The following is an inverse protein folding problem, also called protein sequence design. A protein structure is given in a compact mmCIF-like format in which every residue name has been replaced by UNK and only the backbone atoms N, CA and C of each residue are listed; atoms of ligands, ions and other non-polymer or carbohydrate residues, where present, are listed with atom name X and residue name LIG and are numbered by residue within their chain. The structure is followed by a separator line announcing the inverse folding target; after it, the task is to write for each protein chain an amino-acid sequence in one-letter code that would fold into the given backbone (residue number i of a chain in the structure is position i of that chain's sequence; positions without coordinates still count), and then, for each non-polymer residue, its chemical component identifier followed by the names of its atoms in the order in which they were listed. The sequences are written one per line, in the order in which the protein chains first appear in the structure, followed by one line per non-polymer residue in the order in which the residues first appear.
data_IF_998411419616
#
_entry.id   IF_998411419616
#
_cell.length_a   1.000
_cell.length_b   1.000
_cell.length_c   1.000
_cell.angle_alpha   90.00
_cell.angle_beta   90.00
_cell.angle_gamma   90.00
#
_symmetry.space_group_name_H-M   'P 1'
#
loop_
_entity.id
_entity.type
_entity.pdbx_description
1 polymer ?
#
# COMPACT_ATOMS: atom_id res chain seq x y z
N UNK A 1 -9.57 -26.02 -10.47
CA UNK A 1 -9.51 -24.60 -9.50
C UNK A 1 -8.70 -23.69 -9.85
N UNK A 2 -8.94 -22.32 -10.32
CA UNK A 2 -8.42 -20.89 -10.64
C UNK A 2 -7.64 -20.73 -9.14
N UNK A 3 -6.73 -20.78 -9.27
CA UNK A 3 -6.25 -19.75 -7.85
C UNK A 3 -6.55 -18.69 -8.04
N UNK A 4 -6.67 -17.76 -6.75
CA UNK A 4 -7.82 -16.90 -6.51
C UNK A 4 -6.82 -15.93 -6.59
N UNK A 5 -5.46 -16.11 -7.20
CA UNK A 5 -4.28 -15.15 -7.81
C UNK A 5 -4.45 -14.78 -9.52
N UNK A 6 -4.88 -15.52 -9.92
CA UNK A 6 -5.27 -15.36 -11.03
C UNK A 6 -6.31 -14.16 -11.90
N UNK A 7 -7.55 -14.30 -11.05
CA UNK A 7 -8.56 -13.63 -10.81
C UNK A 7 -8.40 -12.06 -10.66
N UNK A 8 -7.31 -12.33 -9.32
CA UNK A 8 -6.82 -10.54 -8.97
C UNK A 8 -5.93 -10.04 -9.91
N UNK A 9 -4.44 -10.64 -10.50
CA UNK A 9 -4.10 -10.11 -11.41
C UNK A 9 -5.05 -9.69 -12.60
N UNK A 10 -6.25 -10.27 -13.19
CA UNK A 10 -7.08 -10.04 -13.93
C UNK A 10 -8.35 -8.53 -13.67
N UNK A 11 -8.48 -8.62 -12.76
CA UNK A 11 -9.18 -7.15 -12.08
C UNK A 11 -8.39 -5.97 -11.85
N UNK A 12 -6.80 -5.89 -11.30
CA UNK A 12 -5.66 -5.22 -11.10
C UNK A 12 -5.60 -3.98 -12.77
N UNK A 13 -6.08 -5.11 -13.27
CA UNK A 13 -5.68 -4.73 -14.89
C UNK A 13 -6.96 -3.74 -15.90
N UNK A 14 -8.62 -4.16 -14.93
CA UNK A 14 -9.40 -4.43 -15.74
C UNK A 14 -10.21 -2.90 -15.49
N UNK A 15 -9.71 -1.97 -14.22
CA UNK A 15 -10.35 -1.14 -13.66
C UNK A 15 -11.01 0.30 -14.28
N UNK A 16 -10.72 0.49 -15.44
CA UNK A 16 -10.94 1.35 -16.62
C UNK A 16 -12.10 1.07 -17.32
N UNK A 17 -13.57 0.38 -17.36
CA UNK A 17 -14.22 0.03 -18.19
C UNK A 17 -15.02 1.03 -17.86
N UNK A 18 -14.71 1.82 -19.16
CA UNK A 18 -16.26 2.92 -20.07
C UNK A 18 -17.40 1.66 -20.56
N UNK A 19 -18.48 1.53 -20.51
CA UNK A 19 -19.27 0.35 -20.83
C UNK A 19 -19.23 0.24 -22.18
N UNK A 20 -18.53 -1.01 -22.76
CA UNK A 20 -18.43 -1.49 -24.14
C UNK A 20 -18.88 -3.29 -23.99
N UNK A 21 -19.52 -3.19 -25.23
CA UNK A 21 -20.70 -4.35 -25.00
C UNK A 21 -19.53 -6.05 -25.28
N UNK A 22 -20.31 -6.95 -24.84
CA UNK A 22 -19.37 -8.47 -25.19
C UNK A 22 -19.32 -8.64 -26.37
N UNK A 23 -17.71 -9.00 -26.96
CA UNK A 23 -17.13 -9.88 -27.83
C UNK A 23 -15.91 -8.92 -28.79
N UNK A 24 -14.79 -8.47 -27.28
CA UNK A 24 -13.30 -8.45 -28.14
C UNK A 24 -12.27 -9.09 -27.19
N UNK A 25 -11.48 -9.36 -27.78
CA UNK A 25 -10.63 -9.65 -27.20
C UNK A 25 -9.94 -8.55 -26.25
N UNK A 26 -9.05 -8.78 -25.34
CA UNK A 26 -8.52 -8.20 -24.14
C UNK A 26 -7.13 -7.69 -24.87
N UNK A 27 -7.28 -6.54 -25.03
CA UNK A 27 -5.57 -6.06 -25.29
C UNK A 27 -5.17 -5.32 -24.02
N UNK A 28 -4.27 -5.40 -23.75
CA UNK A 28 -2.78 -5.00 -22.24
C UNK A 28 -2.93 -3.93 -22.66
N UNK A 29 -3.05 -2.84 -21.32
CA UNK A 29 -2.68 -1.43 -21.77
C UNK A 29 -2.78 -0.95 -22.38
N UNK A 30 -3.87 0.07 -22.51
CA UNK A 30 -4.12 1.31 -23.08
C UNK A 30 -3.34 2.75 -23.33
N UNK A 31 -2.77 3.00 -22.13
CA UNK A 31 -2.30 4.19 -21.79
C UNK A 31 -0.39 3.87 -21.66
N UNK A 32 -0.06 5.02 -21.74
CA UNK A 32 1.21 4.81 -22.12
C UNK A 32 2.39 5.92 -21.44
N UNK A 33 1.35 6.92 -20.11
CA UNK A 33 2.06 7.52 -19.19
C UNK A 33 0.98 7.57 -18.08
N UNK A 34 1.12 7.86 -17.06
CA UNK A 34 -0.06 8.74 -16.05
C UNK A 34 0.96 9.01 -15.18
N UNK A 35 0.28 10.61 -14.94
CA UNK A 35 1.33 11.67 -14.28
C UNK A 35 0.37 12.57 -13.76
N UNK A 36 0.67 13.31 -12.58
CA UNK A 36 -0.06 14.82 -11.96
C UNK A 36 0.87 15.48 -13.50
N UNK A 37 0.01 16.39 -14.02
CA UNK A 37 0.17 17.85 -14.50
C UNK A 37 0.20 18.78 -14.32
N UNK A 38 0.92 20.17 -14.18
CA UNK A 38 0.82 21.36 -14.03
C UNK A 38 -0.45 22.04 -14.90
N UNK A 39 -1.07 22.39 -13.74
CA UNK A 39 -2.77 23.05 -14.56
C UNK A 39 -3.19 22.10 -14.83
N UNK A 40 -3.36 20.75 -14.32
CA UNK A 40 -4.18 19.65 -14.53
C UNK A 40 -5.57 20.00 -13.82
N UNK A 41 -6.80 19.67 -14.53
CA UNK A 41 -7.99 20.19 -14.22
C UNK A 41 -8.35 19.41 -12.75
N UNK A 42 -8.66 20.34 -11.47
CA UNK A 42 -9.65 19.60 -10.47
C UNK A 42 -10.09 19.02 -10.28
N UNK A 43 -10.69 17.74 -8.84
CA UNK A 43 -12.12 18.00 -8.62
C UNK A 43 -11.77 17.96 -6.93
N UNK A 44 -12.97 17.24 -6.34
CA UNK A 44 -12.87 17.54 -4.98
C UNK A 44 -11.68 16.63 -4.37
N UNK A 45 -10.92 15.75 -4.67
CA UNK A 45 -9.38 15.23 -4.43
C UNK A 45 -8.47 16.59 -5.08
N UNK A 46 -8.65 17.59 -5.03
CA UNK A 46 -6.88 17.79 -5.85
C UNK A 46 -7.10 17.55 -7.53
N UNK A 47 -5.98 17.82 -7.93
CA UNK A 47 -5.25 17.63 -9.19
C UNK A 47 -5.81 16.30 -9.87
N UNK A 48 -6.45 16.48 -11.19
CA UNK A 48 -6.39 15.29 -11.93
C UNK A 48 -5.13 14.19 -12.45
N UNK A 49 -4.78 13.00 -12.49
CA UNK A 49 -4.24 12.54 -13.03
C UNK A 49 -4.49 12.39 -14.50
N UNK A 50 -3.12 12.95 -15.00
CA UNK A 50 -3.13 12.77 -17.08
C UNK A 50 -3.01 11.28 -17.44
N UNK A 51 -4.36 10.66 -18.40
CA UNK A 51 -3.93 9.16 -18.25
C UNK A 51 -3.84 9.75 -20.19
N UNK A 52 -2.56 9.49 -20.40
CA UNK A 52 -2.31 9.50 -22.16
C UNK A 52 -2.13 8.08 -23.30
N UNK A 53 -3.40 8.25 -23.90
CA UNK A 53 -3.28 6.86 -25.03
C UNK A 53 -2.57 6.20 -25.59
N UNK A 54 -1.89 4.97 -25.74
CA UNK A 54 -0.72 4.64 -26.85
C UNK A 54 -1.24 5.04 -28.31
N UNK A 55 -2.85 5.19 -28.72
CA UNK A 55 -2.90 4.64 -29.81
C UNK A 55 -3.57 5.93 -30.50
N UNK A 56 -3.57 6.99 -29.77
CA UNK A 56 -4.59 8.67 -30.15
C UNK A 56 -3.70 9.99 -29.97
N UNK A 57 -2.66 9.54 -29.41
CA UNK A 57 -2.38 11.08 -28.43
C UNK A 57 -3.12 11.42 -27.79
N UNK A 58 -4.67 11.55 -27.67
CA UNK A 58 -5.34 12.24 -26.54
C UNK A 58 -4.91 11.41 -24.86
N UNK A 59 -5.07 12.41 -24.20
CA UNK A 59 -5.72 12.25 -22.71
C UNK A 59 -6.75 12.58 -22.19
N UNK A 60 -6.70 12.14 -21.42
CA UNK A 60 -8.36 11.42 -20.03
C UNK A 60 -7.47 12.27 -18.54
N UNK A 61 -8.18 12.96 -18.33
CA UNK A 61 -8.10 13.17 -16.64
C UNK A 61 -9.24 12.51 -15.55
N UNK A 62 -8.21 12.17 -15.00
CA UNK A 62 -9.29 10.68 -14.19
C UNK A 62 -8.99 11.74 -12.22
N UNK A 63 -9.47 10.94 -11.57
CA UNK A 63 -9.95 11.57 -10.33
C UNK A 63 -8.40 10.75 -9.85
N UNK A 64 -7.28 11.38 -9.08
CA UNK A 64 -6.46 10.47 -8.29
C UNK A 64 -6.78 9.68 -7.44
N UNK A 65 -7.84 9.90 -5.78
CA UNK A 65 -8.09 9.22 -5.34
C UNK A 65 -8.96 8.30 -5.40
N UNK A 66 -10.22 8.11 -6.34
CA UNK A 66 -11.32 7.67 -6.60
C UNK A 66 -11.34 6.95 -7.91
N UNK A 67 -11.43 5.48 -8.18
CA UNK A 67 -11.04 4.79 -9.50
C UNK A 67 -12.08 5.14 -10.63
N UNK A 68 -13.71 5.62 -9.65
CA UNK A 68 -15.15 5.67 -10.56
C UNK A 68 -15.42 7.02 -10.65
N UNK A 69 -16.03 8.02 -11.61
CA UNK A 69 -16.31 9.02 -11.49
C UNK A 69 -17.98 9.35 -10.68
N UNK A 70 -18.34 7.85 -10.51
CA UNK A 70 -19.48 8.15 -9.48
C UNK A 70 -19.22 8.21 -8.13
N UNK A 71 -18.17 7.47 -7.71
CA UNK A 71 -17.78 7.43 -6.32
C UNK A 71 -17.24 8.89 -5.85
N UNK A 72 -16.15 9.86 -6.85
CA UNK A 72 -15.98 10.81 -6.67
C UNK A 72 -16.83 11.68 -6.45
N UNK A 73 -17.93 11.53 -7.17
CA UNK A 73 -19.23 12.65 -7.09
C UNK A 73 -19.55 12.48 -6.21
N UNK A 74 -20.14 11.02 -5.34
CA UNK A 74 -20.81 10.63 -4.01
C UNK A 74 -20.16 11.28 -2.81
N UNK A 75 -18.56 11.22 -3.28
CA UNK A 75 -18.01 12.04 -1.61
C UNK A 75 -17.97 13.39 -1.85
N UNK A 76 -17.62 14.11 -3.34
CA UNK A 76 -17.98 15.18 -3.11
C UNK A 76 -19.33 15.92 -2.40
N UNK A 77 -20.59 15.01 -2.59
CA UNK A 77 -21.62 15.45 -2.57
C UNK A 77 -21.65 15.34 -1.06
N UNK A 78 -21.96 13.97 -0.38
CA UNK A 78 -21.61 14.15 0.88
C UNK A 78 -20.82 14.51 1.66
N UNK A 79 -19.58 15.44 1.04
CA UNK A 79 -18.77 16.21 2.16
C UNK A 79 -19.10 17.45 2.40
N UNK A 80 -20.41 17.68 0.78
CA UNK A 80 -20.59 19.28 0.48
C UNK A 80 -21.57 19.42 1.82
N UNK A 81 -22.37 18.25 2.33
CA UNK A 81 -23.43 18.37 2.69
C UNK A 81 -23.03 17.48 4.26
N UNK A 82 -21.75 18.03 4.44
CA UNK A 82 -21.59 17.59 5.86
C UNK A 82 -22.04 18.57 7.16
N UNK A 83 -22.04 18.01 8.04
CA UNK A 83 -22.29 18.31 9.34
C UNK A 83 -21.40 18.91 9.98
N UNK A 84 -21.24 20.34 10.91
CA UNK A 84 -19.92 20.79 11.41
C UNK A 84 -19.97 19.97 12.46
N UNK A 85 -18.44 18.94 12.41
CA UNK A 85 -18.00 18.35 13.59
C UNK A 85 -17.54 19.17 14.44
N UNK A 86 -17.21 18.44 15.93
CA UNK A 86 -17.11 18.86 17.12
C UNK A 86 -15.58 18.17 17.03
N UNK A 87 -14.53 19.17 18.08
CA UNK A 87 -13.14 17.95 18.01
C UNK A 87 -13.20 16.90 18.65
N UNK A 88 -12.28 16.30 18.67
CA UNK A 88 -12.10 15.44 20.29
C UNK A 88 -11.32 16.58 21.49
N UNK A 89 -10.62 17.39 21.14
CA UNK A 89 -10.08 18.19 22.11
C UNK A 89 -11.18 18.84 22.71
N UNK A 90 -12.44 18.95 22.02
CA UNK A 90 -13.54 20.01 22.65
C UNK A 90 -14.46 19.28 23.48
N UNK A 91 -14.37 17.55 22.96
CA UNK A 91 -15.14 16.78 22.91
C UNK A 91 -14.81 16.57 24.92
N UNK A 92 -13.23 16.36 25.17
CA UNK A 92 -12.70 16.19 26.32
C UNK A 92 -13.37 16.84 27.16
N UNK A 93 -13.78 17.93 27.41
CA UNK A 93 -14.16 18.81 28.12
C UNK A 93 -15.55 18.44 28.83
N UNK A 94 -16.46 17.64 28.30
CA UNK A 94 -17.70 17.48 28.57
C UNK A 94 -17.69 15.96 29.39
N UNK A 95 -18.52 15.57 29.72
CA UNK A 95 -19.02 14.19 30.31
C UNK A 95 -18.76 13.24 29.71
N UNK A 96 -18.42 11.99 29.74
CA UNK A 96 -18.19 10.60 28.79
C UNK A 96 -19.26 10.43 28.54
N UNK A 97 -20.68 10.75 29.02
CA UNK A 97 -21.93 9.89 28.16
C UNK A 97 -22.63 10.88 27.31
N UNK A 98 -21.80 12.35 27.54
CA UNK A 98 -22.30 13.66 26.53
C UNK A 98 -21.24 13.45 25.30
N UNK A 99 -20.85 12.58 24.85
CA UNK A 99 -19.94 12.56 24.03
C UNK A 99 -19.91 11.48 22.78
N UNK A 100 -20.47 11.74 21.41
CA UNK A 100 -20.70 10.94 20.98
C UNK A 100 -20.08 11.53 19.64
N UNK A 101 -20.09 10.31 18.63
CA UNK A 101 -19.55 9.91 17.48
C UNK A 101 -21.05 9.60 16.37
N UNK A 102 -21.55 10.26 15.52
CA UNK A 102 -22.53 9.88 14.66
C UNK A 102 -21.79 9.07 13.35
N UNK A 103 -21.91 7.75 13.16
CA UNK A 103 -21.91 6.95 11.95
C UNK A 103 -22.56 7.45 10.76
N UNK A 104 -23.85 7.91 10.49
CA UNK A 104 -24.46 8.24 9.67
C UNK A 104 -23.90 9.46 9.21
N UNK A 105 -23.53 10.70 10.05
CA UNK A 105 -23.29 11.89 9.18
C UNK A 105 -21.48 12.27 9.55
N UNK A 106 -20.78 10.89 10.25
CA UNK A 106 -19.62 10.45 10.24
C UNK A 106 -18.51 12.33 11.00
N UNK A 107 -19.75 12.33 12.17
CA UNK A 107 -18.83 13.31 12.76
C UNK A 107 -18.88 13.26 14.46
N UNK A 108 -18.10 13.79 14.83
CA UNK A 108 -18.16 14.16 16.43
C UNK A 108 -18.97 15.32 17.15
N UNK A 109 -20.03 14.92 17.71
CA UNK A 109 -20.73 15.80 18.49
C UNK A 109 -21.48 15.56 20.32
N UNK A 110 -21.89 16.62 20.89
CA UNK A 110 -22.30 16.60 21.92
C UNK A 110 -24.11 16.40 22.12
N UNK A 111 -24.04 15.72 22.98
CA UNK A 111 -25.93 15.24 23.63
C UNK A 111 -25.71 16.53 24.65
N UNK A 112 -27.46 16.40 24.40
CA UNK A 112 -28.05 16.51 23.40
C UNK A 112 -28.09 17.38 22.60
N UNK A 113 -28.40 16.84 21.45
CA UNK A 113 -28.48 17.10 19.73
C UNK A 113 -29.50 16.50 18.96
N UNK A 114 -30.79 17.25 18.63
CA UNK A 114 -31.67 16.65 18.36
C UNK A 114 -31.68 16.36 16.84
N UNK A 115 -30.46 16.68 15.66
CA UNK A 115 -30.33 16.89 14.70
C UNK A 115 -29.92 14.88 14.35
N UNK A 116 -29.09 14.17 15.50
CA UNK A 116 -28.63 13.01 15.25
C UNK A 116 -29.84 11.62 16.31
N UNK A 117 -31.10 12.37 16.68
CA UNK A 117 -31.91 11.62 17.46
C UNK A 117 -32.22 10.14 16.97
N UNK A 118 -32.10 10.30 15.55
CA UNK A 118 -32.59 9.31 14.36
C UNK A 118 -31.58 8.62 13.82
N UNK A 119 -30.66 8.81 14.15
CA UNK A 119 -29.30 8.82 13.30
C UNK A 119 -28.29 7.51 13.92
N UNK A 120 -27.44 6.90 13.71
CA UNK A 120 -26.62 5.29 14.19
C UNK A 120 -25.35 6.64 15.11
N UNK A 121 -25.45 6.43 16.41
CA UNK A 121 -24.34 6.86 16.82
C UNK A 121 -23.99 6.36 18.38
N UNK A 122 -22.68 6.50 17.92
CA UNK A 122 -22.16 6.02 19.41
C UNK A 122 -21.65 6.47 20.70
N UNK A 123 -22.58 6.41 21.59
CA UNK A 123 -22.72 7.35 23.28
C UNK A 123 -21.13 6.96 23.87
N UNK A 124 -20.49 7.86 24.94
CA UNK A 124 -19.83 7.21 25.62
C UNK A 124 -18.64 6.96 25.57
N UNK A 125 -18.04 8.20 24.82
CA UNK A 125 -17.00 7.83 24.27
C UNK A 125 -15.91 8.41 25.03
N UNK A 126 -15.02 7.31 25.74
CA UNK A 126 -13.68 7.51 26.67
C UNK A 126 -12.37 8.16 25.77
N UNK A 127 -11.92 9.01 26.30
CA UNK A 127 -10.81 9.48 26.22
C UNK A 127 -10.13 8.96 25.34
N UNK A 128 -9.79 7.85 25.35
CA UNK A 128 -8.14 6.60 24.83
C UNK A 128 -9.27 6.78 23.30
N UNK A 129 -10.78 6.52 23.66
CA UNK A 129 -11.16 5.88 22.01
C UNK A 129 -11.42 7.30 21.04
N UNK A 130 -10.84 8.58 21.67
CA UNK A 130 -11.16 9.78 20.67
C UNK A 130 -9.76 10.08 20.53
N UNK A 131 -8.82 9.33 21.04
CA UNK A 131 -7.08 9.84 21.17
C UNK A 131 -6.47 8.34 20.07
N UNK A 132 -7.32 7.64 19.36
CA UNK A 132 -6.53 6.14 19.10
C UNK A 132 -8.05 6.04 17.94
N UNK A 133 -8.41 6.51 17.11
CA UNK A 133 -9.97 6.63 16.43
C UNK A 133 -9.74 5.70 15.28
N UNK A 134 -8.37 4.86 14.78
CA UNK A 134 -8.38 3.87 14.13
C UNK A 134 -8.82 2.19 14.79
N UNK A 135 -9.26 2.25 16.40
CA UNK A 135 -9.55 0.97 16.98
C UNK A 135 -11.10 0.72 16.98
N UNK A 136 -11.88 2.17 16.89
CA UNK A 136 -13.23 2.24 16.75
C UNK A 136 -13.91 2.46 15.71
N UNK A 137 -13.21 3.26 14.26
CA UNK A 137 -13.88 3.59 13.45
C UNK A 137 -13.92 2.36 12.43
N UNK A 138 -15.09 2.45 11.96
CA UNK A 138 -15.68 1.34 10.94
C UNK A 138 -14.35 1.45 9.73
N UNK A 139 -13.46 0.64 8.92
CA UNK A 139 -12.63 0.58 7.99
C UNK A 139 -13.56 0.78 6.86
N UNK A 140 -13.25 1.98 6.03
CA UNK A 140 -13.89 2.21 4.65
C UNK A 140 -13.14 1.08 3.53
N UNK A 141 -13.72 0.00 3.77
CA UNK A 141 -13.34 -1.23 3.17
C UNK A 141 -13.39 -1.13 1.53
N UNK A 142 -13.84 0.09 0.88
CA UNK A 142 -14.48 -0.17 -0.69
C UNK A 142 -13.40 0.35 -1.74
N UNK A 143 -12.77 -1.07 -2.19
CA UNK A 143 -11.82 -1.57 -3.09
C UNK A 143 -11.44 -0.25 -4.27
N UNK A 144 -12.44 0.32 -4.71
CA UNK A 144 -12.70 1.51 -5.60
C UNK A 144 -12.07 3.14 -5.03
N UNK A 145 -12.54 3.16 -3.92
CA UNK A 145 -12.78 4.39 -3.15
C UNK A 145 -11.10 4.12 -1.74
N UNK A 146 -11.53 4.12 -0.60
CA UNK A 146 -10.65 4.43 -0.21
C UNK A 146 -9.70 2.96 0.48
N UNK A 147 -10.17 1.96 0.84
CA UNK A 147 -9.96 0.40 0.29
C UNK A 147 -8.83 0.88 1.62
N UNK A 148 -9.00 0.77 2.89
CA UNK A 148 -8.74 1.05 4.29
C UNK A 148 -8.93 -0.15 4.79
N UNK A 149 -8.01 -0.61 4.94
CA UNK A 149 -7.59 -1.83 6.04
C UNK A 149 -6.64 -1.77 7.01
N UNK A 150 -6.94 -1.87 8.68
CA UNK A 150 -6.29 -2.09 9.74
C UNK A 150 -5.02 -3.22 9.52
N UNK A 151 -3.81 -2.95 9.61
CA UNK A 151 -2.81 -3.96 10.23
C UNK A 151 -2.89 -4.79 11.83
N UNK A 152 -2.77 -5.87 11.77
CA UNK A 152 -2.97 -6.94 12.77
C UNK A 152 -1.95 -6.61 13.85
N UNK A 153 -2.25 -6.87 15.35
CA UNK A 153 -1.42 -6.13 16.50
C UNK A 153 0.11 -6.55 16.38
N UNK A 154 -0.10 -8.13 15.50
CA UNK A 154 1.62 -8.89 15.43
C UNK A 154 2.27 -7.74 14.59
N UNK A 155 1.86 -7.33 13.17
CA UNK A 155 2.60 -6.48 12.40
C UNK A 155 3.07 -5.16 13.38
N UNK A 156 1.93 -4.46 14.03
CA UNK A 156 2.44 -3.37 14.47
C UNK A 156 3.24 -3.76 15.47
N UNK A 157 3.20 -4.73 16.55
CA UNK A 157 4.56 -4.99 16.92
C UNK A 157 5.75 -4.95 16.61
N UNK A 158 5.80 -6.23 15.65
CA UNK A 158 7.11 -6.11 14.84
C UNK A 158 7.03 -4.41 14.41
N UNK A 159 6.58 -3.79 13.64
CA UNK A 159 7.22 -2.56 13.36
C UNK A 159 7.75 -1.84 14.23
N UNK A 160 6.93 -1.52 15.73
CA UNK A 160 7.73 -0.94 17.03
C UNK A 160 8.66 -1.64 17.34
N UNK A 161 9.54 -2.96 16.83
CA UNK A 161 10.10 -3.01 17.53
C UNK A 161 11.61 -3.35 16.02
N UNK A 162 10.91 -3.05 14.94
CA UNK A 162 11.87 -2.15 13.83
C UNK A 162 11.93 -0.70 14.12
N UNK A 163 11.25 -0.18 14.34
CA UNK A 163 11.70 1.16 14.69
C UNK A 163 12.57 1.50 15.85
N UNK A 164 12.67 0.76 16.71
CA UNK A 164 13.58 0.79 17.81
C UNK A 164 15.06 0.28 17.58
N UNK A 165 14.80 -0.90 16.84
CA UNK A 165 16.32 -1.42 16.62
C UNK A 165 17.10 -0.73 15.64
N UNK A 166 16.18 -0.14 14.42
CA UNK A 166 17.06 1.35 13.53
C UNK A 166 17.15 2.81 14.04
N UNK A 167 16.77 2.90 15.27
CA UNK A 167 16.82 3.97 16.20
C UNK A 167 15.90 4.96 15.15
N UNK A 168 14.85 4.79 14.86
CA UNK A 168 14.23 6.15 14.06
C UNK A 168 13.27 6.84 15.08
N UNK A 169 14.26 8.24 14.88
CA UNK A 169 13.32 9.18 15.81
C UNK A 169 11.96 9.80 15.05
N UNK A 170 11.62 9.93 14.15
CA UNK A 170 10.63 10.43 13.21
C UNK A 170 9.64 9.23 12.51
N UNK A 171 8.52 9.48 12.68
CA UNK A 171 7.35 8.55 11.70
C UNK A 171 6.31 9.65 10.84
N UNK A 172 6.44 9.51 9.42
CA UNK A 172 5.79 10.15 8.45
C UNK A 172 4.56 8.78 8.16
N UNK A 173 3.44 8.99 8.95
CA UNK A 173 2.20 7.96 8.36
C UNK A 173 1.78 8.56 7.19
N UNK A 174 1.83 7.83 5.93
CA UNK A 174 0.82 8.01 5.20
C UNK A 174 -0.10 7.20 4.92
N UNK A 175 -1.37 7.52 5.04
CA UNK A 175 -2.31 6.15 4.49
C UNK A 175 -2.56 5.01 6.05
N UNK A 176 -1.59 5.55 6.79
CA UNK A 176 -1.73 4.40 7.78
C UNK A 176 -1.92 4.71 9.55
N UNK A 177 -3.03 5.36 9.51
CA UNK A 177 -3.88 5.78 11.08
C UNK A 177 -3.97 4.81 12.22
N UNK A 178 -3.55 3.37 11.75
CA UNK A 178 -3.41 2.36 12.83
C UNK A 178 -1.85 2.20 13.39
N UNK A 179 -1.37 2.34 12.33
CA UNK A 179 0.33 2.33 12.83
C UNK A 179 0.92 3.69 13.87
N UNK A 180 -0.27 5.20 12.96
CA UNK A 180 0.16 6.39 13.68
C UNK A 180 -0.58 6.19 14.96
N UNK A 181 -1.79 5.19 15.43
CA UNK A 181 -2.75 4.99 16.88
C UNK A 181 -1.77 4.55 17.66
N UNK A 182 -1.26 3.08 17.30
CA UNK A 182 -0.29 2.13 17.90
C UNK A 182 0.85 2.89 18.50
N UNK A 183 1.63 3.38 17.63
CA UNK A 183 2.66 4.53 18.05
C UNK A 183 1.92 5.53 19.33
N UNK A 184 1.17 5.94 19.55
CA UNK A 184 0.34 6.64 20.44
C UNK A 184 0.27 5.82 21.46
N UNK A 185 -0.37 4.61 21.98
CA UNK A 185 0.21 3.88 22.61
C UNK A 185 1.44 3.47 23.41
N UNK A 186 2.09 3.31 22.02
CA UNK A 186 3.47 2.56 22.51
C UNK A 186 4.73 4.01 23.44
N UNK A 187 4.62 5.10 23.38
CA UNK A 187 4.62 6.45 23.41
C UNK A 187 4.12 6.49 25.51
N UNK A 188 2.71 6.02 25.64
CA UNK A 188 2.67 5.68 27.02
C UNK A 188 2.74 4.68 27.78
N UNK A 189 3.21 3.56 27.28
CA UNK A 189 4.12 2.08 28.08
C UNK A 189 5.28 2.36 29.04
N UNK A 190 4.64 2.36 30.47
CA UNK A 190 5.78 2.38 31.37
C UNK A 190 7.48 1.76 31.04
N UNK A 191 6.75 0.35 30.59
CA UNK A 191 7.85 -0.48 30.81
C UNK A 191 8.76 -0.08 29.63
N UNK A 192 8.67 0.36 28.48
CA UNK A 192 9.91 0.24 27.63
C UNK A 192 8.66 1.20 26.17
N UNK A 193 8.98 2.66 26.76
CA UNK A 193 8.34 3.48 25.70
C UNK A 193 9.27 3.78 24.51
N UNK A 194 8.51 3.68 23.92
CA UNK A 194 8.91 4.24 22.22
C UNK A 194 8.19 5.64 21.99
N UNK A 195 9.23 6.78 22.22
CA UNK A 195 8.75 8.04 21.86
C UNK A 195 9.79 8.71 20.55
N UNK A 196 8.06 8.73 19.67
CA UNK A 196 8.80 9.12 18.43
C UNK A 196 8.19 10.39 17.83
N UNK A 197 8.46 11.32 17.35
CA UNK A 197 7.88 12.19 16.77
C UNK A 197 7.03 12.06 15.31
N UNK A 198 5.77 11.95 15.45
CA UNK A 198 5.04 11.47 14.41
C UNK A 198 4.05 12.19 13.65
N UNK A 199 3.87 12.21 12.50
CA UNK A 199 2.48 12.91 11.92
C UNK A 199 1.59 12.21 10.91
N UNK A 200 0.24 12.32 10.80
CA UNK A 200 -0.15 11.33 10.02
C UNK A 200 -1.05 12.45 8.25
N UNK A 201 -0.91 12.02 7.52
CA UNK A 201 -1.30 12.08 6.13
C UNK A 201 -2.25 11.22 5.80
N UNK A 202 -3.62 11.10 5.64
CA UNK A 202 -4.59 10.40 5.41
C UNK A 202 -5.61 11.09 4.53
N UNK A 203 -6.01 10.59 3.24
CA UNK A 203 -7.89 10.77 2.58
C UNK A 203 -8.84 10.99 3.38
N UNK A 204 -8.84 9.98 4.50
CA UNK A 204 -10.23 9.96 4.85
C UNK A 204 -10.38 11.72 6.13
N UNK A 205 -11.66 11.72 5.80
CA UNK A 205 -11.79 13.26 6.19
C UNK A 205 -12.28 12.95 7.70
N UNK A 206 -12.35 11.87 7.98
CA UNK A 206 -13.39 11.57 9.10
C UNK A 206 -12.29 11.87 10.51
N UNK A 207 -10.70 11.56 10.20
CA UNK A 207 -9.79 11.80 11.46
C UNK A 207 -9.64 13.20 11.58
N UNK A 208 -10.21 14.54 10.53
CA UNK A 208 -9.81 15.74 11.15
C UNK A 208 -10.50 16.21 12.56
N UNK A 209 -11.85 15.16 12.47
CA UNK A 209 -12.43 15.45 14.24
C UNK A 209 -11.61 15.30 15.08
N UNK A 210 -10.98 14.25 14.75
CA UNK A 210 -10.02 13.62 15.93
C UNK A 210 -8.90 13.65 16.12
N UNK A 211 -8.23 14.65 15.15
CA UNK A 211 -6.53 14.94 15.20
C UNK A 211 -6.42 16.21 15.09
N UNK A 212 -5.72 16.72 16.21
CA UNK A 212 -5.53 18.45 16.19
C UNK A 212 -4.49 18.53 15.19
N UNK A 213 -4.41 19.18 14.47
CA UNK A 213 -3.70 19.89 13.23
C UNK A 213 -2.51 19.78 12.91
N UNK A 214 -1.82 19.70 14.11
CA UNK A 214 -0.59 19.61 14.91
C UNK A 214 -0.08 18.08 14.75
N UNK A 215 -0.71 17.28 14.33
CA UNK A 215 -0.76 15.53 14.32
C UNK A 215 -1.04 14.81 12.66
N UNK A 216 -2.26 15.91 12.50
CA UNK A 216 -2.49 15.48 11.04
C UNK A 216 -3.39 16.52 9.99
N UNK A 217 -3.18 16.13 8.72
CA UNK A 217 -3.60 16.72 7.38
C UNK A 217 -4.72 15.55 6.65
N UNK A 218 -5.68 15.98 6.13
CA UNK A 218 -6.07 15.43 5.15
C UNK A 218 -5.34 15.85 3.54
N UNK A 219 -4.39 14.83 2.73
CA UNK A 219 -3.39 14.56 1.74
C UNK A 219 -4.53 13.40 1.23
N UNK A 220 -3.87 13.83 -0.30
CA UNK A 220 -3.55 13.08 -1.46
C UNK A 220 -2.64 12.24 -1.81
N UNK A 221 -2.05 11.06 -1.14
CA UNK A 221 -0.67 10.51 -1.42
C UNK A 221 -0.30 10.21 -3.33
N UNK A 222 -1.40 10.37 -4.04
CA UNK A 222 -1.54 10.10 -5.75
C UNK A 222 -1.23 11.53 -6.35
N UNK A 223 -1.43 12.68 -5.37
CA UNK A 223 -1.29 13.67 -6.39
C UNK A 223 -0.71 14.49 -5.37
N UNK A 224 -0.11 14.27 -4.16
CA UNK A 224 0.30 15.67 -3.56
C UNK A 224 -0.44 16.54 -2.41
N UNK A 225 -1.85 16.50 -2.50
CA UNK A 225 -2.17 17.47 -2.22
C UNK A 225 -2.76 17.90 -0.43
N UNK A 226 -2.88 18.67 -0.64
CA UNK A 226 -3.07 19.37 0.66
C UNK A 226 -4.78 19.51 0.65
N UNK A 227 -5.75 19.60 1.34
CA UNK A 227 -6.45 19.85 1.56
C UNK A 227 -7.43 21.58 1.75
N UNK A 228 -6.10 21.79 3.08
CA UNK A 228 -6.45 22.86 3.75
C UNK A 228 -4.67 23.20 4.05
N UNK A 229 -4.53 24.52 3.64
CA UNK A 229 -3.47 24.99 3.77
C UNK A 229 -2.63 25.33 5.24
N UNK A 230 -3.61 25.62 6.17
CA UNK A 230 -3.30 25.30 7.87
C UNK A 230 -2.78 23.97 7.84
N UNK A 231 -2.95 23.02 7.05
CA UNK A 231 -2.80 21.48 7.32
C UNK A 231 -1.31 21.25 6.68
N UNK A 232 -0.90 22.10 5.31
CA UNK A 232 0.34 21.90 5.01
C UNK A 232 0.97 23.12 5.98
N UNK A 233 0.90 23.64 6.43
CA UNK A 233 1.87 24.78 7.03
C UNK A 233 2.03 23.69 8.57
N UNK A 234 0.91 23.26 8.91
CA UNK A 234 1.23 22.22 10.15
C UNK A 234 2.11 21.26 9.62
N UNK A 235 1.73 20.32 8.97
CA UNK A 235 2.89 19.98 8.31
C UNK A 235 4.37 19.86 8.00
N UNK A 236 4.36 21.04 7.26
CA UNK A 236 5.94 21.75 7.24
C UNK A 236 6.51 22.00 8.41
N UNK A 237 5.45 22.40 9.26
CA UNK A 237 6.61 22.65 10.48
C UNK A 237 6.80 21.15 11.12
N UNK A 238 6.07 19.96 11.52
CA UNK A 238 6.17 18.82 11.71
C UNK A 238 7.94 18.42 10.58
N UNK A 239 7.77 18.28 9.23
CA UNK A 239 9.13 18.71 8.89
C UNK A 239 10.04 19.09 9.23
N UNK A 240 10.11 20.32 9.51
CA UNK A 240 11.34 21.25 9.74
C UNK A 240 11.64 20.64 11.22
N UNK A 241 10.70 20.11 12.32
CA UNK A 241 11.20 19.42 13.30
C UNK A 241 11.66 18.45 13.61
N UNK A 242 11.95 17.43 12.50
CA UNK A 242 12.47 16.50 12.34
C UNK A 242 14.02 16.26 12.60
N UNK A 243 14.61 15.40 13.20
CA UNK A 243 15.85 15.33 13.30
C UNK A 243 16.33 14.15 13.46
N UNK A 244 17.74 13.76 12.66
CA UNK A 244 17.80 12.37 13.12
C UNK A 244 17.50 11.49 11.80
N UNK A 245 17.28 10.25 12.57
CA UNK A 245 16.66 9.56 11.49
C UNK A 245 15.03 9.09 11.51
N UNK A 246 14.49 9.73 9.87
CA UNK A 246 13.07 9.52 9.69
C UNK A 246 12.22 8.04 8.81
N UNK A 247 11.54 7.27 9.12
CA UNK A 247 10.85 7.11 8.26
C UNK A 247 9.64 7.28 7.57
N UNK A 248 9.50 7.56 6.49
CA UNK A 248 7.79 7.68 5.60
C UNK A 248 7.02 6.35 5.27
N UNK A 249 6.45 5.93 5.86
CA UNK A 249 5.82 4.59 6.00
C UNK A 249 4.21 5.10 5.50
N UNK A 250 4.21 3.79 4.09
CA UNK A 250 2.88 3.72 3.18
C UNK A 250 2.46 2.57 3.23
N UNK A 251 1.27 2.55 3.08
CA UNK A 251 -0.03 1.73 3.15
C UNK A 251 -1.17 1.76 1.98
N UNK A 252 -0.46 2.14 0.72
CA UNK A 252 -1.17 2.68 -0.08
C UNK A 252 -2.30 1.88 -1.11
N UNK A 253 -3.65 1.48 -1.14
CA UNK A 253 -4.71 0.79 -1.87
C UNK A 253 -3.87 -0.19 -2.82
N UNK A 254 -4.83 -1.02 -2.94
CA UNK A 254 -4.02 -2.64 -3.78
C UNK A 254 -4.03 -2.26 -4.99
N UNK A 255 -4.41 -0.99 -5.58
CA UNK A 255 -4.34 -1.23 -7.23
C UNK A 255 -4.33 0.65 -7.54
N UNK A 256 -3.54 1.53 -6.50
CA UNK A 256 -2.90 2.36 -6.56
C UNK A 256 -2.13 2.49 -7.40
N UNK A 257 -1.79 3.78 -8.58
CA UNK A 257 -0.83 3.69 -9.34
C UNK A 257 0.36 4.16 -8.90
N UNK A 258 1.45 3.34 -9.20
CA UNK A 258 2.78 3.47 -8.33
C UNK A 258 3.53 4.41 -8.80
N UNK A 259 3.54 4.96 -10.40
CA UNK A 259 4.34 6.34 -10.29
C UNK A 259 4.05 6.90 -9.84
N UNK A 260 3.02 7.65 -10.16
CA UNK A 260 2.03 8.64 -9.07
C UNK A 260 2.48 8.85 -7.62
N UNK A 261 2.51 7.54 -6.89
CA UNK A 261 2.39 7.35 -5.40
C UNK A 261 4.22 7.76 -5.47
N UNK A 262 5.25 7.05 -6.07
CA UNK A 262 6.03 7.15 -6.02
C UNK A 262 6.80 8.66 -6.34
N UNK A 263 6.18 9.50 -7.01
CA UNK A 263 6.75 10.90 -7.23
C UNK A 263 5.98 11.89 -6.06
N UNK A 264 4.74 11.29 -5.47
CA UNK A 264 4.53 12.01 -4.21
C UNK A 264 5.54 11.71 -3.01
N UNK A 265 5.81 10.25 -2.74
CA UNK A 265 6.44 9.65 -1.79
C UNK A 265 7.86 10.45 -1.67
N UNK A 266 8.60 10.37 -2.88
CA UNK A 266 9.57 11.48 -3.46
C UNK A 266 9.53 12.61 -2.81
N UNK A 267 8.84 13.24 -3.16
CA UNK A 267 8.38 14.85 -3.02
C UNK A 267 8.61 14.91 -1.42
N UNK A 268 8.09 14.07 -0.77
CA UNK A 268 8.13 14.06 1.10
C UNK A 268 9.26 14.32 1.19
N UNK A 269 10.07 12.82 0.87
CA UNK A 269 11.34 12.53 1.19
C UNK A 269 12.65 13.65 1.07
N UNK A 270 12.14 14.51 -0.22
CA UNK A 270 13.05 15.97 -0.24
C UNK A 270 12.42 16.74 0.84
N UNK A 271 11.40 17.16 0.77
CA UNK A 271 11.16 17.99 2.27
C UNK A 271 11.75 17.71 3.52
N UNK A 272 12.16 16.34 3.99
CA UNK A 272 13.12 16.22 5.00
C UNK A 272 14.55 15.97 4.80
N UNK A 273 15.07 16.55 4.47
CA UNK A 273 16.48 16.89 4.02
C UNK A 273 17.39 16.79 4.87
N UNK A 274 16.97 17.10 5.53
CA UNK A 274 17.85 17.22 7.16
C UNK A 274 17.79 15.83 8.06
N UNK A 275 17.60 14.91 7.79
CA UNK A 275 17.15 14.02 8.33
C UNK A 275 17.54 12.72 7.65
N UNK A 276 18.33 11.47 7.81
CA UNK A 276 18.16 10.41 7.17
C UNK A 276 16.90 9.61 7.16
N UNK A 277 16.55 9.78 5.86
CA UNK A 277 15.09 9.24 5.07
C UNK A 277 15.31 8.09 4.95
N UNK A 278 14.55 7.10 5.04
CA UNK A 278 14.29 5.86 4.66
C UNK A 278 12.73 5.75 4.62
N UNK A 279 12.30 5.11 3.33
CA UNK A 279 10.97 4.89 2.91
C UNK A 279 10.53 3.32 3.72
N UNK A 280 8.96 3.30 3.73
CA UNK A 280 8.56 1.80 3.60
C UNK A 280 7.34 1.76 3.49
N UNK A 281 7.34 0.97 1.96
CA UNK A 281 5.57 0.71 1.63
C UNK A 281 5.31 -0.63 1.62
N UNK A 282 4.28 -0.55 2.14
CA UNK A 282 3.40 -1.75 2.18
C UNK A 282 2.22 -2.49 0.79
N UNK A 283 2.79 -3.37 -0.34
CA UNK A 283 2.10 -3.51 -0.96
C UNK A 283 2.55 -5.13 -1.52
N UNK A 284 1.56 -6.01 -2.23
CA UNK A 284 1.31 -6.99 -2.99
C UNK A 284 2.42 -7.29 -3.67
N UNK A 285 3.41 -8.65 -3.28
CA UNK A 285 4.53 -9.09 -3.59
C UNK A 285 4.44 -9.00 -5.38
N UNK A 286 3.33 -9.57 -6.08
CA UNK A 286 2.66 -9.60 -7.37
C UNK A 286 2.84 -8.28 -8.38
N UNK A 287 1.99 -7.27 -7.63
CA UNK A 287 2.31 -5.93 -7.91
C UNK A 287 3.59 -5.02 -7.90
N UNK A 288 4.68 -5.84 -6.51
CA UNK A 288 6.02 -4.99 -6.47
C UNK A 288 6.82 -4.76 -7.79
N UNK A 289 6.48 -5.78 -8.39
CA UNK A 289 7.77 -5.08 -9.72
C UNK A 289 7.30 -4.01 -10.22
N UNK A 290 5.91 -3.23 -10.06
CA UNK A 290 5.68 -2.13 -11.10
C UNK A 290 5.88 -0.87 -9.40
N UNK A 291 6.29 -1.01 -8.52
CA UNK A 291 6.76 -0.54 -7.63
C UNK A 291 8.03 -0.24 -7.97
N UNK A 292 8.93 -1.21 -7.83
CA UNK A 292 10.44 -1.01 -8.57
C UNK A 292 10.41 -0.45 -9.33
N UNK A 293 10.07 -0.40 -10.67
CA UNK A 293 9.89 0.30 -12.20
C UNK A 293 10.10 1.80 -11.40
N UNK A 294 9.08 2.16 -10.66
CA UNK A 294 9.12 3.42 -10.22
C UNK A 294 10.15 3.78 -9.26
N UNK A 295 10.50 2.69 -8.44
CA UNK A 295 11.12 3.31 -7.06
C UNK A 295 12.80 2.12 -6.91
N UNK A 296 13.16 1.90 -8.27
CA UNK A 296 14.54 0.99 -8.12
C UNK A 296 15.03 0.47 -6.83
N UNK A 297 15.52 1.82 -6.01
CA UNK A 297 16.17 1.80 -5.06
C UNK A 297 15.40 0.85 -3.63
N UNK A 298 14.43 0.50 -3.73
CA UNK A 298 13.71 -0.24 -3.13
C UNK A 298 14.16 -1.66 -2.98
N UNK A 299 13.67 -2.35 -1.97
CA UNK A 299 14.31 -3.49 -1.75
C UNK A 299 13.06 -4.30 -1.44
N UNK A 300 12.04 -5.37 -1.71
CA UNK A 300 11.11 -6.05 -1.16
C UNK A 300 11.86 -6.86 0.14
N UNK A 301 11.39 -7.19 1.60
CA UNK A 301 11.56 -8.07 2.67
C UNK A 301 10.90 -9.30 2.43
N UNK A 302 11.12 -10.23 3.18
CA UNK A 302 10.32 -11.35 2.98
C UNK A 302 9.73 -11.35 4.10
N UNK A 303 9.36 -10.45 4.86
CA UNK A 303 7.96 -10.52 6.47
C UNK A 303 6.92 -9.85 5.41
N UNK A 304 6.02 -11.32 6.19
CA UNK A 304 4.51 -11.38 5.76
C UNK A 304 3.99 -10.03 6.37
N UNK A 305 2.92 -8.71 6.17
CA UNK A 305 2.44 -8.17 6.24
C UNK A 305 1.47 -8.40 6.83
N UNK A 306 0.53 -8.72 8.16
CA UNK A 306 -0.83 -8.92 8.53
C UNK A 306 -2.27 -8.09 8.89
N UNK A 307 -2.85 -8.08 8.45
CA UNK A 307 -4.13 -7.39 8.52
C UNK A 307 -5.41 -7.99 9.72
N UNK A 308 -5.95 -6.81 10.00
CA UNK A 308 -7.32 -7.53 11.00
C UNK A 308 -8.57 -8.23 9.96
N UNK A 309 -8.57 -9.50 10.35
CA UNK A 309 -9.63 -10.32 9.84
C UNK A 309 -9.87 -10.13 8.50
N UNK A 310 -8.75 -10.11 7.51
CA UNK A 310 -9.38 -9.54 6.07
C UNK A 310 -8.57 -10.59 5.06
N UNK A 311 -9.89 -11.37 4.21
CA UNK A 311 -9.65 -12.33 3.52
C UNK A 311 -9.16 -11.83 2.24
N UNK A 312 -8.94 -10.43 1.56
CA UNK A 312 -8.49 -10.69 0.45
C UNK A 312 -7.25 -10.58 0.51
N UNK A 313 -6.67 -10.53 1.48
CA UNK A 313 -4.84 -10.09 1.78
C UNK A 313 -4.27 -11.38 1.96
N UNK A 314 -4.61 -12.90 2.08
CA UNK A 314 -4.84 -14.00 2.24
C UNK A 314 -4.79 -14.80 0.93
N UNK A 315 -3.51 -15.72 0.98
CA UNK A 315 -3.53 -16.73 -0.02
C UNK A 315 -3.49 -18.05 0.29
N UNK A 316 -4.04 -18.93 -0.13
CA UNK A 316 -4.13 -20.47 0.19
C UNK A 316 -2.62 -20.87 0.20
N UNK A 317 -2.01 -21.37 1.43
CA UNK A 317 -0.67 -21.80 1.96
C UNK A 317 -0.54 -22.76 3.12
N UNK A 318 0.21 -23.22 2.83
CA UNK A 318 0.82 -24.15 4.31
C UNK A 318 1.68 -23.03 5.21
N UNK A 319 1.12 -22.47 6.56
CA UNK A 319 1.93 -22.32 7.85
C UNK A 319 2.85 -23.57 8.13
N UNK A 320 4.17 -24.02 8.66
CA UNK A 320 4.71 -24.88 8.82
C UNK A 320 3.98 -26.05 9.98
N UNK A 321 2.75 -25.62 10.28
CA UNK A 321 2.08 -26.90 11.04
C UNK A 321 0.43 -27.00 10.24
N UNK A 322 0.53 -28.10 9.54
CA UNK A 322 -0.83 -28.99 8.67
C UNK A 322 -2.13 -28.13 9.25
N UNK A 323 -2.28 -27.09 8.77
CA UNK A 323 -3.42 -26.46 8.98
C UNK A 323 -3.66 -25.70 7.82
N UNK A 324 -4.90 -25.44 7.11
CA UNK A 324 -5.13 -24.61 5.61
C UNK A 324 -5.42 -23.20 5.98
N UNK A 325 -4.39 -22.82 6.82
CA UNK A 325 -4.44 -21.18 7.03
C UNK A 325 -3.75 -20.39 5.48
N UNK A 326 -4.49 -19.24 6.01
CA UNK A 326 -4.26 -18.59 4.57
C UNK A 326 -3.24 -17.61 5.00
N UNK A 327 -1.98 -17.79 3.92
CA UNK A 327 -0.63 -16.27 4.31
C UNK A 327 -0.72 -15.16 3.53
N UNK A 328 -0.70 -14.29 4.14
CA UNK A 328 -0.57 -12.74 3.68
C UNK A 328 0.43 -12.77 2.19
N UNK A 329 0.09 -12.02 1.10
CA UNK A 329 0.35 -11.69 -0.12
C UNK A 329 0.59 -11.00 0.05
N UNK A 330 1.05 -9.63 1.27
CA UNK A 330 2.05 -8.15 0.90
C UNK A 330 2.83 -8.64 2.12
N UNK A 331 4.07 -7.35 1.55
CA UNK A 331 5.11 -7.43 1.92
C UNK A 331 5.78 -6.19 1.73
N UNK A 332 6.68 -5.64 2.86
CA UNK A 332 7.01 -4.61 2.61
C UNK A 332 8.17 -4.28 2.09
N UNK A 333 8.31 -3.02 1.23
CA UNK A 333 9.58 -3.21 0.40
C UNK A 333 10.14 -1.38 1.19
N UNK A 334 11.63 -1.45 0.97
CA UNK A 334 12.26 -0.24 1.42
C UNK A 334 13.03 0.00 1.00
N UNK A 335 14.05 1.04 1.16
CA UNK A 335 15.41 1.38 1.00
C UNK A 335 15.73 1.33 2.46
N UNK A 336 15.66 0.77 3.51
CA UNK A 336 16.35 0.78 4.78
C UNK A 336 17.74 -0.61 4.24
N UNK A 337 18.55 -0.64 5.06
CA UNK A 337 19.54 -1.95 4.53
C UNK A 337 18.66 -3.35 5.38
N UNK A 338 18.69 -4.57 4.11
CA UNK A 338 17.51 -5.07 4.16
C UNK A 338 18.55 -6.16 5.96
N UNK A 339 19.60 -6.57 6.09
CA UNK A 339 20.18 -6.65 7.22
C UNK A 339 19.70 -6.35 8.44
N UNK A 340 19.51 -4.82 8.53
CA UNK A 340 19.40 -4.29 9.51
C UNK A 340 17.91 -4.45 10.33
N UNK A 341 17.29 -4.88 9.45
CA UNK A 341 15.53 -5.35 9.99
C UNK A 341 15.67 -6.85 10.10
N UNK A 342 15.64 -6.83 11.46
CA UNK A 342 15.28 -8.29 11.75
C UNK A 342 14.03 -8.97 11.94
N UNK A 343 14.07 -10.26 12.34
CA UNK A 343 12.50 -10.89 11.93
C UNK A 343 11.70 -10.69 13.20
N UNK A 344 9.91 -11.12 13.32
CA UNK A 344 9.61 -10.80 14.25
C UNK A 344 9.80 -11.76 15.02
N UNK A 345 9.76 -11.49 16.19
CA UNK A 345 10.56 -12.74 17.22
C UNK A 345 9.81 -13.55 17.90
N UNK A 346 8.94 -13.74 17.63
CA UNK A 346 7.57 -14.90 17.38
C UNK A 346 7.94 -15.88 16.37
N UNK A 347 8.60 -15.37 15.18
CA UNK A 347 8.60 -15.92 14.02
C UNK A 347 10.21 -15.94 13.53
N UNK A 348 10.93 -15.65 14.54
CA UNK A 348 12.60 -16.06 14.04
C UNK A 348 13.50 -17.39 13.50
N UNK A 349 12.22 -18.27 13.84
CA UNK A 349 12.44 -19.59 13.56
C UNK A 349 12.60 -20.19 11.92
N UNK A 350 11.41 -19.30 11.59
CA UNK A 350 10.80 -19.39 10.16
C UNK A 350 11.52 -18.31 9.19
N UNK A 351 12.99 -17.95 9.68
CA UNK A 351 13.78 -17.26 8.90
C UNK A 351 15.26 -17.54 9.06
N UNK A 352 16.18 -17.34 7.79
CA UNK A 352 17.24 -17.37 8.30
C UNK A 352 18.32 -16.19 7.48
N UNK A 353 19.37 -15.98 7.56
CA UNK A 353 20.12 -14.79 7.12
C UNK A 353 20.53 -15.77 6.11
N UNK A 354 20.89 -14.84 5.02
CA UNK A 354 21.18 -14.73 3.86
C UNK A 354 22.64 -13.76 3.71
N UNK A 355 23.59 -14.69 3.89
CA UNK A 355 25.01 -13.81 3.60
C UNK A 355 25.41 -13.14 2.12
N UNK A 356 25.01 -14.07 1.50
CA UNK A 356 24.83 -13.47 0.07
C UNK A 356 24.30 -12.05 -0.03
N UNK A 357 22.93 -12.40 0.27
CA UNK A 357 22.07 -11.17 -0.25
C UNK A 357 22.33 -10.07 1.01
N UNK A 358 22.51 -10.38 2.10
CA UNK A 358 22.72 -9.33 3.74
C UNK A 358 21.36 -9.55 3.67
N UNK A 359 20.40 -10.23 3.97
CA UNK A 359 19.20 -10.06 4.23
C UNK A 359 18.52 -11.57 5.18
N UNK A 360 17.45 -11.52 6.08
CA UNK A 360 16.92 -12.53 6.73
C UNK A 360 15.85 -12.83 5.43
N UNK A 361 15.91 -14.25 4.91
CA UNK A 361 14.47 -14.54 3.87
C UNK A 361 13.79 -15.63 5.10
N UNK A 362 12.68 -16.11 4.41
CA UNK A 362 11.96 -17.00 5.14
C UNK A 362 12.79 -18.46 4.54
N UNK A 363 12.53 -19.37 5.49
CA UNK A 363 13.52 -20.79 5.50
C UNK A 363 12.93 -21.93 3.84
N UNK A 364 12.02 -21.12 3.36
CA UNK A 364 11.92 -22.03 1.99
C UNK A 364 12.24 -20.63 0.74
N UNK A 365 12.70 -19.71 1.04
CA UNK A 365 13.60 -18.86 0.12
C UNK A 365 14.92 -18.71 0.21
N UNK A 366 14.74 -20.30 -0.56
CA UNK A 366 16.51 -20.95 -0.67
C UNK A 366 17.31 -19.99 -1.57
N UNK A 367 18.55 -19.14 -1.61
CA UNK A 367 19.45 -18.70 -2.40
C UNK A 367 19.59 -19.26 -3.95
N UNK A 368 19.65 -18.84 -4.99
CA UNK A 368 19.73 -18.87 -6.63
C UNK A 368 20.85 -18.16 -6.70
N UNK A 369 22.14 -19.83 -6.96
CA UNK A 369 23.79 -18.72 -7.09
C UNK A 369 23.87 -18.35 -8.32
N UNK A 370 22.57 -18.80 -9.08
CA UNK A 370 22.51 -18.33 -10.94
C UNK A 370 21.91 -16.81 -11.23
N UNK A 371 20.83 -16.66 -10.21
CA UNK A 371 20.23 -15.22 -9.85
C UNK A 371 21.26 -14.43 -9.20
N UNK A 372 21.86 -14.71 -7.89
CA UNK A 372 22.98 -14.53 -7.15
C UNK A 372 21.59 -13.57 -6.45
N UNK A 373 20.40 -14.23 -5.65
CA UNK A 373 19.16 -13.81 -5.30
C UNK A 373 18.42 -14.95 -4.36
N UNK A 374 17.83 -14.03 -3.81
CA UNK A 374 16.93 -15.01 -2.96
C UNK A 374 15.33 -14.55 -3.57
N UNK A 375 14.71 -15.74 -4.61
CA UNK A 375 13.96 -15.33 -5.88
C UNK A 375 12.66 -15.86 -5.31
N UNK A 376 12.28 -16.55 -4.05
CA UNK A 376 10.94 -16.99 -3.81
C UNK A 376 10.47 -16.12 -2.73
N UNK A 377 9.05 -15.62 -3.39
CA UNK A 377 8.09 -14.78 -3.24
C UNK A 377 7.16 -15.23 -2.44
N UNK A 378 6.57 -16.49 -2.53
CA UNK A 378 5.42 -17.25 -2.04
C UNK A 378 5.84 -18.68 -2.13
N UNK A 379 5.55 -19.61 -0.99
CA UNK A 379 5.38 -21.19 -1.21
C UNK A 379 6.68 -21.46 -0.81
N UNK A 380 6.79 -22.79 -1.75
CA UNK A 380 8.09 -23.71 -1.74
C UNK A 380 9.18 -23.06 -2.66
N UNK A 381 10.61 -23.54 -2.45
CA UNK A 381 11.50 -22.92 -3.27
C UNK A 381 11.60 -22.99 -4.55
N UNK A 382 12.09 -21.58 -5.26
CA UNK A 382 11.81 -21.39 -6.76
C UNK A 382 12.63 -22.07 -7.25
N UNK A 383 12.71 -22.60 -8.23
CA UNK A 383 13.76 -22.84 -9.33
C UNK A 383 14.10 -22.54 -10.26
N UNK A 384 15.68 -22.50 -10.56
CA UNK A 384 15.79 -21.43 -11.79
C UNK A 384 15.32 -21.98 -13.14
N UNK A 385 15.17 -21.15 -14.16
CA UNK A 385 15.17 -21.61 -15.36
C UNK A 385 16.19 -21.00 -16.64
N UNK A 386 17.56 -22.26 -16.83
CA UNK A 386 18.37 -21.87 -17.29
C UNK A 386 18.31 -20.72 -18.42
N UNK A 387 17.38 -20.91 -19.80
CA UNK A 387 17.00 -20.62 -20.67
C UNK A 387 16.19 -19.27 -20.45
N UNK A 388 15.71 -19.28 -19.58
CA UNK A 388 14.83 -17.54 -19.00
C UNK A 388 15.59 -16.98 -18.32
N UNK A 389 16.85 -17.57 -17.64
CA UNK A 389 17.63 -16.89 -16.65
C UNK A 389 16.30 -16.11 -15.52
N UNK A 390 15.74 -16.90 -15.10
CA UNK A 390 14.22 -16.52 -14.36
C UNK A 390 14.48 -17.92 -13.60
N UNK A 391 13.98 -17.45 -12.23
CA UNK A 391 13.52 -18.49 -11.04
C UNK A 391 12.29 -18.40 -11.08
N UNK A 392 10.97 -19.28 -11.20
CA UNK A 392 9.84 -20.27 -11.07
C UNK A 392 9.45 -20.76 -9.75
N UNK A 393 7.87 -20.59 -9.54
CA UNK A 393 7.86 -21.63 -8.57
C UNK A 393 7.63 -23.13 -8.86
N UNK A 394 8.14 -24.25 -8.56
CA UNK A 394 8.14 -25.37 -8.38
C UNK A 394 6.94 -25.73 -9.55
N UNK A 395 7.64 -26.67 -10.67
CA UNK A 395 6.51 -27.40 -11.83
C UNK A 395 6.18 -26.49 -12.87
N UNK A 396 6.85 -25.45 -12.56
CA UNK A 396 7.21 -24.48 -14.13
C UNK A 396 8.33 -25.36 -15.21
N UNK A 397 7.64 -25.26 -16.38
CA UNK A 397 8.19 -26.13 -17.47
C UNK A 397 8.29 -25.30 -18.73
N UNK A 398 9.73 -25.05 -19.42
CA UNK A 398 9.99 -24.61 -20.45
C UNK A 398 9.65 -24.93 -21.66
N UNK A 399 8.90 -24.32 -22.55
CA UNK A 399 8.64 -24.84 -23.69
C UNK A 399 9.75 -24.05 -24.75
N UNK A 400 11.04 -24.94 -25.38
CA UNK A 400 11.72 -24.80 -26.31
C UNK A 400 11.06 -23.86 -27.66
N UNK A 401 10.26 -24.32 -27.75
CA UNK A 401 9.72 -23.56 -29.29
C UNK A 401 8.67 -21.87 -28.84
N UNK A 402 8.68 -21.98 -27.56
CA UNK A 402 7.63 -20.36 -27.63
C UNK A 402 9.25 -19.76 -26.11
N UNK A 403 10.11 -20.34 -26.01
CA UNK A 403 11.45 -20.09 -25.23
C UNK A 403 10.77 -19.26 -24.35
N UNK A 404 9.80 -19.68 -23.45
CA UNK A 404 8.97 -19.20 -22.04
C UNK A 404 8.93 -20.42 -21.03
N UNK A 405 8.85 -20.25 -20.04
CA UNK A 405 8.09 -20.83 -18.97
C UNK A 405 6.61 -21.09 -18.56
N UNK A 406 6.13 -21.75 -18.53
CA UNK A 406 4.90 -22.13 -17.97
C UNK A 406 4.42 -23.01 -17.00
N UNK A 407 3.39 -22.69 -15.85
CA UNK A 407 3.02 -23.89 -15.45
C UNK A 407 1.95 -25.16 -16.08
N UNK A 408 2.08 -26.28 -15.89
CA UNK A 408 1.55 -27.52 -16.89
C UNK A 408 0.04 -27.01 -15.97
N UNK A 409 -1.23 -26.41 -16.19
CA UNK A 409 -2.46 -27.40 -15.81
C UNK A 409 -3.63 -28.28 -16.53
N UNK A 410 -3.39 -29.56 -14.88
CA UNK A 410 -4.77 -30.49 -14.86
C UNK A 410 -3.67 -31.47 -15.91
N UNK A 411 -2.33 -31.54 -15.96
CA UNK A 411 -1.73 -32.94 -17.09
C UNK A 411 -1.33 -32.31 -18.87
N UNK A 412 -2.38 -30.77 -18.59
CA UNK A 412 -2.33 -30.85 -19.75
C UNK A 412 -0.88 -29.91 -20.56
N UNK A 413 -0.16 -30.94 -21.43
CA UNK A 413 1.35 -29.98 -22.07
C UNK A 413 1.06 -28.75 -22.37
N UNK A 414 1.86 -27.84 -22.86
CA UNK A 414 1.53 -26.35 -23.48
C UNK A 414 1.46 -26.97 -24.60
N UNK A 415 0.37 -26.36 -25.13
CA UNK A 415 0.14 -26.28 -26.78
C UNK A 415 0.85 -25.12 -27.53
N UNK A 416 1.88 -25.43 -27.71
CA UNK A 416 2.79 -24.33 -28.48
C UNK A 416 2.32 -23.86 -30.01
N UNK A 417 0.71 -23.13 -29.70
CA UNK A 417 0.18 -22.84 -31.29
C UNK A 417 1.45 -21.57 -32.00
N UNK A 418 2.62 -21.97 -32.75
CA UNK A 418 2.96 -21.42 -33.74
C UNK A 418 2.29 -21.74 -34.94
N UNK A 419 1.35 -21.42 -35.34
CA UNK A 419 1.15 -21.62 -36.71
C UNK A 419 1.74 -20.83 -37.90
N UNK A 420 2.85 -20.95 -38.58
CA UNK A 420 3.97 -19.86 -39.70
C UNK A 420 2.61 -19.08 -40.08
N UNK A 421 3.31 -17.86 -39.72
CA UNK A 421 3.73 -17.17 -40.85
C UNK A 421 5.48 -16.49 -41.09
N UNK A 422 5.47 -17.66 -41.97
CA UNK A 422 6.49 -17.30 -43.31
C UNK A 422 6.03 -15.90 -43.75
N UNK A 423 7.28 -15.31 -44.04
CA UNK A 423 7.10 -14.06 -44.89
C UNK A 423 6.85 -13.22 -44.30
N UNK A 424 7.64 -12.54 -43.43
CA UNK A 424 8.81 -11.22 -44.10
C UNK A 424 10.10 -10.97 -43.04
N UNK A 425 10.69 -10.63 -43.57
CA UNK A 425 12.11 -10.12 -42.94
C UNK A 425 12.00 -8.88 -42.41
N UNK A 426 12.20 -8.56 -40.96
CA UNK A 426 12.24 -7.86 -40.28
C UNK A 426 13.25 -8.34 -39.30
N UNK A 427 14.33 -7.34 -39.34
CA UNK A 427 15.73 -7.55 -38.27
C UNK A 427 15.25 -7.73 -37.08
N UNK A 428 16.23 -8.78 -36.48
CA UNK A 428 15.82 -9.13 -35.03
C UNK A 428 16.40 -7.78 -34.25
N UNK A 429 15.67 -7.36 -33.70
CA UNK A 429 16.28 -6.01 -32.44
C UNK A 429 16.83 -7.16 -31.12
N UNK A 430 18.03 -7.13 -31.32
CA UNK A 430 18.86 -7.26 -30.41
C UNK A 430 18.54 -7.02 -28.80
N UNK A 431 17.84 -7.70 -28.32
CA UNK A 431 17.58 -6.82 -27.10
C UNK A 431 18.88 -7.14 -26.28
N UNK A 432 19.13 -5.81 -26.40
CA UNK A 432 20.54 -5.15 -26.02
C UNK A 432 20.11 -5.59 -24.03
N UNK A 433 21.15 -6.43 -23.81
CA UNK A 433 21.12 -6.83 -22.18
C UNK A 433 21.47 -5.03 -21.59
N UNK A 434 20.47 -5.00 -20.50
CA UNK A 434 20.30 -4.07 -20.15
C UNK A 434 20.74 -4.83 -18.46
N UNK A 435 22.41 -5.75 -18.27
CA UNK A 435 22.78 -5.60 -16.92
C UNK A 435 21.78 -4.92 -16.13
N UNK A 436 20.76 -5.40 -15.26
CA UNK A 436 20.15 -4.61 -14.53
C UNK A 436 21.65 -5.57 -13.15
N UNK A 437 22.55 -4.47 -12.87
CA UNK A 437 23.58 -5.05 -11.68
C UNK A 437 22.67 -4.51 -10.39
N UNK A 438 22.05 -5.74 -9.96
CA UNK A 438 21.68 -5.63 -8.61
C UNK A 438 22.58 -5.33 -7.44
N UNK A 439 22.75 -3.92 -7.19
CA UNK A 439 23.26 -3.50 -5.73
C UNK A 439 22.37 -3.61 -4.54
#
# INVERSE_FOLDING_TARGET
MVTVIEIVWAKVECGLGVGMGKGRARKRGFYSTVCAEDGAPCCAHGPKLCLKRKDRGSSIYVCSAFRNASACSRDRDFMSSQLPSQTAESLVKYTRQSRCYCQTCRVLFVYPDFVHEHHRVISGLPSSTLAMPSYFLEPLEESSEHAQYYFSEDWLKFMASTLRILRIDNVLCVGTPRLFDFLTACSQDVSEPLSINKFLLDLDARLEGFYPASLFTRFNALNGHFFKSAGEDSFNNFMRSCGGRTMIFCDPPFGVLMEPLVASLNKLKRGLENTQVFVMVTVPYFIGKKLLQAAPELKMLDYKVTYEKHVRFMSTGYDGNNSKRRVSVVRPFTDVPAHEILPPKSLADQYWFCEICQRYSDLKNLHCDQCNACTTFHGETYQHCISCNVCHPPGFQHCVKCDMCFRPKNGKVHICNKQLSDNRDKPKRRKVSTQCKCY
#
